data_IF_368958676863
#
_entry.id   IF_368958676863
#
_cell.length_a   1.000
_cell.length_b   1.000
_cell.length_c   1.000
_cell.angle_alpha   90.00
_cell.angle_beta   90.00
_cell.angle_gamma   90.00
#
_symmetry.space_group_name_H-M   'P 1'
#
loop_
_entity.id
_entity.type
_entity.pdbx_description
1 polymer ?
#
# COMPACT_ATOMS: atom_id res chain seq x y z
N UNK A 1 27.42 74.90 -0.69
CA UNK A 1 26.66 74.12 0.35
C UNK A 1 25.91 72.74 -0.62
N UNK A 2 26.62 71.79 -0.68
CA UNK A 2 25.79 70.59 -1.44
C UNK A 2 25.62 69.40 -0.17
N UNK A 3 24.45 68.94 -0.10
CA UNK A 3 23.83 68.02 0.83
C UNK A 3 24.52 66.43 0.28
N UNK A 4 25.74 65.83 0.43
CA UNK A 4 25.15 64.56 0.22
C UNK A 4 24.51 63.66 1.19
N UNK A 5 22.94 63.05 0.60
CA UNK A 5 22.56 62.13 1.47
C UNK A 5 22.86 60.52 1.08
N UNK A 6 23.69 59.79 2.08
CA UNK A 6 23.58 58.09 2.25
C UNK A 6 22.63 57.28 2.63
N UNK A 7 21.77 56.45 1.71
CA UNK A 7 20.76 55.72 1.48
C UNK A 7 21.50 55.00 3.12
N UNK A 8 20.81 54.63 4.05
CA UNK A 8 20.95 53.05 4.32
C UNK A 8 20.56 51.88 3.92
N UNK A 9 21.11 51.03 3.16
CA UNK A 9 20.10 49.90 2.63
C UNK A 9 19.69 48.74 3.55
N UNK A 10 18.54 48.89 3.70
CA UNK A 10 17.72 47.95 5.28
C UNK A 10 18.04 46.08 4.19
N UNK A 11 18.75 45.59 5.13
CA UNK A 11 19.02 44.22 5.34
C UNK A 11 17.92 43.51 5.45
N UNK A 12 17.69 42.65 4.46
CA UNK A 12 15.92 42.36 3.85
C UNK A 12 16.05 40.52 4.90
N UNK A 13 15.89 40.15 6.11
CA UNK A 13 16.02 38.94 6.47
C UNK A 13 15.03 38.03 6.01
N UNK A 14 15.32 36.63 5.94
CA UNK A 14 13.87 35.78 4.71
C UNK A 14 12.93 36.09 5.67
N UNK A 15 12.10 36.55 5.89
CA UNK A 15 10.49 36.40 6.60
C UNK A 15 10.26 34.72 6.54
N UNK A 16 10.16 34.07 7.09
CA UNK A 16 9.13 33.18 7.73
C UNK A 16 8.25 33.02 7.90
N UNK A 17 7.37 32.47 6.96
CA UNK A 17 5.67 32.35 6.96
C UNK A 17 5.32 32.58 8.69
N UNK A 18 5.06 33.22 9.34
CA UNK A 18 4.25 33.14 11.03
C UNK A 18 2.54 32.84 10.41
N UNK A 19 2.29 32.80 9.39
CA UNK A 19 0.79 32.39 9.02
C UNK A 19 0.50 31.23 8.83
N UNK A 20 -0.55 30.42 10.44
CA UNK A 20 -0.21 29.09 9.96
C UNK A 20 -1.24 28.34 9.06
N UNK A 21 -2.13 29.53 8.53
CA UNK A 21 -2.91 28.79 7.44
C UNK A 21 -2.12 28.72 6.34
N UNK A 22 -0.87 29.74 6.05
CA UNK A 22 0.30 29.40 4.72
C UNK A 22 0.60 28.27 4.91
N UNK A 23 1.10 27.63 6.32
CA UNK A 23 1.80 26.38 6.96
C UNK A 23 0.83 25.32 6.52
N UNK A 24 -0.73 25.54 6.65
CA UNK A 24 -1.42 24.23 6.27
C UNK A 24 -2.17 23.95 4.96
N UNK A 25 -2.01 25.62 3.89
CA UNK A 25 -2.20 25.29 2.53
C UNK A 25 -0.55 24.52 2.00
N UNK A 26 0.46 24.96 2.27
CA UNK A 26 1.50 24.12 2.49
C UNK A 26 2.00 22.59 2.71
N UNK A 27 1.30 22.09 3.50
CA UNK A 27 1.24 20.58 4.19
C UNK A 27 0.19 20.19 3.54
N UNK A 28 -1.29 20.53 2.83
CA UNK A 28 -1.78 20.52 1.64
C UNK A 28 -1.32 20.08 0.19
N UNK A 29 0.20 20.83 -0.14
CA UNK A 29 0.38 20.31 -0.98
C UNK A 29 1.42 19.78 -1.44
N UNK A 30 1.54 18.86 -0.14
CA UNK A 30 2.17 17.50 -0.21
C UNK A 30 1.09 16.89 -1.41
N UNK A 31 1.94 15.98 -2.25
CA UNK A 31 1.54 15.73 -3.31
C UNK A 31 0.78 14.71 -3.07
N UNK A 32 -0.58 14.76 -2.57
CA UNK A 32 -1.25 13.84 -2.20
C UNK A 32 -2.31 13.36 -3.27
N UNK A 33 -2.32 12.78 -4.55
CA UNK A 33 -3.19 12.66 -5.40
C UNK A 33 -4.27 13.00 -4.59
N UNK A 34 -5.56 13.46 -5.10
CA UNK A 34 -7.09 13.19 -4.30
C UNK A 34 -8.00 12.13 -5.18
N UNK A 35 -7.57 11.08 -4.53
CA UNK A 35 -8.65 9.66 -4.91
C UNK A 35 -10.12 10.05 -5.43
N UNK A 36 -10.86 9.64 -6.30
CA UNK A 36 -12.25 10.27 -5.89
C UNK A 36 -13.12 8.88 -5.06
N UNK A 37 -14.05 8.84 -4.62
CA UNK A 37 -15.15 8.34 -3.59
C UNK A 37 -14.92 7.05 -3.89
N UNK A 38 -15.45 6.25 -5.31
CA UNK A 38 -15.45 5.45 -5.82
C UNK A 38 -13.70 4.66 -5.82
N UNK A 39 -12.91 5.31 -6.18
CA UNK A 39 -11.31 5.13 -6.42
C UNK A 39 -10.84 4.61 -4.65
N UNK A 40 -10.84 5.43 -4.07
CA UNK A 40 -10.93 4.92 -2.19
C UNK A 40 -11.50 3.81 -1.49
N UNK A 41 -12.50 3.44 -2.43
CA UNK A 41 -13.16 2.18 -2.07
C UNK A 41 -12.92 0.90 -2.92
N UNK A 42 -12.33 1.21 -3.97
CA UNK A 42 -11.52 0.01 -4.73
C UNK A 42 -9.98 0.01 -3.95
N UNK A 43 -9.17 0.76 -3.72
CA UNK A 43 -7.98 0.83 -2.77
C UNK A 43 -8.34 -0.04 -1.84
N UNK A 44 -9.13 0.33 -1.00
CA UNK A 44 -9.62 -0.02 0.56
C UNK A 44 -9.94 -1.49 0.31
N UNK A 45 -10.60 -1.61 -0.83
CA UNK A 45 -11.17 -2.70 -0.66
C UNK A 45 -9.44 -4.19 -0.75
N UNK A 46 -8.68 -3.85 -1.97
CA UNK A 46 -7.45 -4.23 -2.20
C UNK A 46 -6.47 -4.13 -0.96
N UNK A 47 -6.27 -3.46 -0.20
CA UNK A 47 -5.50 -3.36 0.69
C UNK A 47 -6.08 -4.31 1.86
N UNK A 48 -7.67 -4.69 2.18
CA UNK A 48 -8.35 -5.73 2.87
C UNK A 48 -7.78 -6.97 2.10
N UNK A 49 -7.82 -7.27 0.89
CA UNK A 49 -7.82 -8.49 0.24
C UNK A 49 -6.47 -9.11 0.72
N UNK A 50 -5.25 -7.67 0.61
CA UNK A 50 -3.90 -7.95 0.32
C UNK A 50 -3.35 -8.43 2.32
N UNK A 51 -3.99 -7.95 2.98
CA UNK A 51 -3.88 -7.80 4.39
C UNK A 51 -4.56 -9.53 4.61
N UNK A 52 -5.53 -9.23 4.42
CA UNK A 52 -6.17 -10.79 4.14
C UNK A 52 -5.37 -11.99 3.56
N UNK A 53 -4.91 -12.11 2.74
CA UNK A 53 -3.89 -13.29 2.32
C UNK A 53 -2.45 -13.04 3.22
N UNK A 54 -2.02 -12.49 3.64
CA UNK A 54 -0.89 -12.62 4.58
C UNK A 54 -0.94 -13.20 5.81
N UNK A 55 -2.93 -12.62 6.41
CA UNK A 55 -3.12 -13.37 7.84
C UNK A 55 -3.05 -14.62 7.30
N UNK A 56 -3.92 -15.13 6.43
CA UNK A 56 -3.89 -16.66 6.02
C UNK A 56 -2.57 -17.27 5.96
N UNK A 57 -1.65 -16.55 5.43
CA UNK A 57 -0.30 -17.15 5.25
C UNK A 57 0.32 -17.31 5.98
N UNK A 58 0.47 -16.62 6.98
CA UNK A 58 1.00 -16.48 8.68
C UNK A 58 -0.19 -17.86 9.43
N UNK A 59 -0.92 -17.85 9.28
CA UNK A 59 -1.75 -19.07 10.11
C UNK A 59 -1.60 -20.92 9.46
N UNK A 60 -1.30 -20.66 8.08
CA UNK A 60 -0.60 -21.94 7.29
C UNK A 60 0.70 -22.01 8.15
N UNK A 61 1.51 -21.12 8.52
CA UNK A 61 2.93 -21.04 8.30
C UNK A 61 2.93 -21.14 10.45
N UNK A 62 1.91 -21.42 10.98
CA UNK A 62 1.79 -21.61 12.17
C UNK A 62 2.07 -20.20 13.20
N UNK A 63 1.72 -19.13 12.44
CA UNK A 63 2.12 -17.74 13.08
C UNK A 63 3.24 -17.52 13.00
N UNK A 64 3.94 -17.56 11.85
CA UNK A 64 5.27 -16.65 11.25
C UNK A 64 5.19 -16.24 10.35
N UNK A 65 5.29 -14.82 10.74
CA UNK A 65 5.43 -13.68 9.91
C UNK A 65 6.65 -13.90 8.56
N UNK A 66 7.77 -14.16 9.18
CA UNK A 66 9.17 -14.80 8.37
C UNK A 66 9.09 -16.27 7.45
N UNK A 67 8.05 -16.43 6.93
CA UNK A 67 7.55 -17.53 5.94
C UNK A 67 7.72 -17.70 4.58
N UNK A 68 8.22 -16.23 3.93
CA UNK A 68 9.65 -16.25 2.89
C UNK A 68 8.28 -16.10 1.28
N UNK A 69 6.66 -16.54 1.72
CA UNK A 69 5.56 -16.45 1.06
C UNK A 69 5.34 -15.21 0.35
N UNK A 70 5.97 -14.60 -0.67
CA UNK A 70 5.27 -13.30 -0.82
C UNK A 70 4.07 -13.47 -2.31
N UNK A 71 3.02 -13.15 -1.88
CA UNK A 71 2.29 -13.41 -3.25
C UNK A 71 1.27 -11.95 -3.16
N UNK A 72 1.27 -11.25 -4.53
CA UNK A 72 1.28 -9.90 -4.60
C UNK A 72 -0.85 -10.15 -5.30
N UNK A 73 -1.17 -9.54 -4.80
CA UNK A 73 -2.81 -9.32 -5.23
C UNK A 73 -3.21 -8.98 -6.80
N UNK A 74 -2.20 -7.97 -7.17
CA UNK A 74 -1.99 -7.48 -8.66
C UNK A 74 -1.63 -8.85 -9.63
N UNK A 75 -0.74 -9.66 -9.46
CA UNK A 75 0.12 -10.71 -9.99
C UNK A 75 -1.33 -11.25 -10.07
N UNK A 76 -1.62 -11.87 -9.18
CA UNK A 76 -2.87 -13.10 -9.39
C UNK A 76 -4.19 -12.07 -10.20
N UNK A 77 -4.41 -10.82 -10.01
CA UNK A 77 -5.65 -10.40 -10.73
C UNK A 77 -5.24 -10.24 -12.23
N UNK A 78 -4.33 -10.33 -12.51
CA UNK A 78 -3.56 -9.95 -13.83
C UNK A 78 -3.68 -11.58 -14.20
N UNK A 79 -3.50 -12.68 -13.80
CA UNK A 79 -3.63 -14.08 -13.86
C UNK A 79 -5.25 -14.37 -15.12
N UNK A 80 -5.53 -14.98 -16.17
CA UNK A 80 -7.10 -15.21 -16.98
C UNK A 80 -7.40 -15.73 -16.46
N UNK A 81 -7.29 -17.60 -15.79
CA UNK A 81 -7.37 -18.59 -15.09
C UNK A 81 -7.70 -18.45 -13.58
N UNK A 82 -8.60 -19.17 -12.86
CA UNK A 82 -8.75 -19.50 -11.64
C UNK A 82 -8.15 -20.59 -11.51
N UNK A 83 -7.67 -21.51 -12.67
CA UNK A 83 -6.83 -22.75 -12.40
C UNK A 83 -5.24 -21.75 -11.90
N UNK A 84 -5.10 -21.21 -12.98
CA UNK A 84 -3.77 -20.93 -13.23
C UNK A 84 -3.35 -20.01 -11.35
N UNK A 85 -4.30 -19.37 -11.13
CA UNK A 85 -3.78 -18.46 -9.49
C UNK A 85 -3.63 -19.32 -8.48
N UNK A 86 -4.33 -20.18 -8.79
CA UNK A 86 -4.50 -21.85 -7.99
C UNK A 86 -3.26 -22.65 -7.60
N UNK A 87 -2.73 -22.42 -9.23
CA UNK A 87 -1.56 -23.00 -9.40
C UNK A 87 -0.59 -22.66 -8.76
N UNK A 88 -0.08 -21.17 -9.06
CA UNK A 88 0.55 -20.45 -8.46
C UNK A 88 0.60 -20.38 -7.11
N UNK A 89 -0.12 -19.95 -6.50
CA UNK A 89 -0.61 -19.61 -4.86
C UNK A 89 0.42 -21.07 -4.19
N UNK A 90 -0.38 -22.25 -4.55
CA UNK A 90 0.30 -23.59 -4.37
C UNK A 90 1.51 -23.33 -4.66
N UNK A 91 2.22 -23.29 -5.31
CA UNK A 91 3.66 -23.57 -6.14
C UNK A 91 4.52 -22.69 -4.90
N UNK A 92 3.96 -21.65 -4.62
CA UNK A 92 4.80 -20.55 -3.84
C UNK A 92 4.57 -21.36 -2.37
N UNK A 93 3.49 -21.75 -2.02
CA UNK A 93 3.58 -22.35 -0.33
C UNK A 93 4.37 -23.92 -0.86
N UNK A 94 4.32 -24.09 -1.35
CA UNK A 94 5.49 -25.45 -1.74
C UNK A 94 6.61 -25.26 -1.80
N UNK A 95 7.27 -24.25 -2.39
CA UNK A 95 8.61 -24.04 -2.44
C UNK A 95 9.21 -22.88 -0.81
N UNK A 96 8.13 -22.90 -0.36
CA UNK A 96 8.25 -22.74 0.98
C UNK A 96 8.76 -23.15 2.33
N UNK A 97 8.12 -24.74 1.91
CA UNK A 97 7.78 -25.89 2.66
C UNK A 97 6.31 -25.46 3.70
N UNK A 98 5.69 -24.68 3.28
CA UNK A 98 4.15 -25.09 4.01
C UNK A 98 4.28 -26.16 4.89
N UNK A 99 3.87 -25.74 6.22
CA UNK A 99 3.77 -27.12 6.90
C UNK A 99 2.60 -27.83 7.51
N UNK A 100 1.56 -26.95 6.32
CA UNK A 100 0.31 -26.99 6.48
C UNK A 100 -0.15 -28.08 5.89
N UNK A 101 -1.24 -28.78 6.45
CA UNK A 101 -1.88 -30.27 5.61
C UNK A 101 -2.63 -29.53 4.32
N UNK A 102 -2.10 -30.63 3.67
CA UNK A 102 -3.11 -30.62 2.37
C UNK A 102 -4.79 -29.74 1.96
N UNK A 103 -5.41 -29.85 3.20
CA UNK A 103 -6.33 -29.61 3.13
C UNK A 103 -6.98 -28.45 3.48
N UNK A 104 -6.24 -28.22 4.71
CA UNK A 104 -5.96 -26.59 5.19
C UNK A 104 -5.22 -25.90 4.20
N UNK A 105 -4.66 -26.47 2.91
CA UNK A 105 -3.93 -25.65 1.90
C UNK A 105 -5.46 -25.69 1.09
N UNK A 106 -5.87 -26.15 1.37
CA UNK A 106 -7.62 -26.40 -0.35
C UNK A 106 -8.14 -25.81 0.29
N UNK A 107 -8.72 -25.42 1.64
CA UNK A 107 -9.55 -24.45 2.37
C UNK A 107 -9.05 -23.18 1.41
N UNK A 108 -7.66 -23.01 2.25
CA UNK A 108 -7.25 -21.65 2.14
C UNK A 108 -7.68 -21.08 0.67
N UNK A 109 -7.03 -21.98 -0.41
CA UNK A 109 -7.27 -21.24 -1.81
C UNK A 109 -8.55 -21.34 -2.21
N UNK A 110 -9.65 -22.34 -2.11
CA UNK A 110 -10.95 -22.50 -2.04
C UNK A 110 -11.33 -20.35 -1.47
N UNK A 111 -11.38 -20.46 -0.32
CA UNK A 111 -11.14 -19.17 0.53
C UNK A 111 -10.74 -17.76 -0.27
N UNK A 112 -9.75 -18.16 -0.90
CA UNK A 112 -8.79 -17.31 -2.24
C UNK A 112 -9.44 -16.21 -3.29
N UNK A 113 -10.02 -17.98 -3.70
CA UNK A 113 -10.69 -17.56 -5.24
C UNK A 113 -11.87 -16.93 -4.54
N UNK A 114 -12.46 -16.88 -3.95
CA UNK A 114 -13.72 -16.01 -3.51
C UNK A 114 -13.29 -14.90 -3.05
N UNK A 115 -12.47 -14.21 -2.10
CA UNK A 115 -12.04 -12.94 -1.82
C UNK A 115 -11.68 -12.33 -3.52
N UNK A 116 -11.40 -12.91 -4.24
CA UNK A 116 -10.43 -12.40 -5.60
C UNK A 116 -11.97 -12.07 -6.73
N UNK A 117 -12.78 -13.24 -6.33
CA UNK A 117 -14.12 -12.61 -7.31
C UNK A 117 -15.08 -11.78 -6.53
N UNK A 118 -14.75 -11.20 -4.94
CA UNK A 118 -15.58 -10.16 -4.59
C UNK A 118 -14.64 -8.62 -5.04
N UNK A 119 -13.78 -8.47 -5.41
CA UNK A 119 -12.76 -7.45 -5.51
C UNK A 119 -13.58 -6.57 -6.92
#
# INVERSE_FOLDING_TARGET
MLKSSNVTEEVKHPRFASDSNTRRIERNRVLTMKYGKQQMMVIRKRMQAENWIEEQICKLFNGKDDNGVEIDLDTLLDMPSIHDKRKFVFEQLQRQYCPASMDKITVFLDELMEQIKLL
#
